data_IF_843981825414
#
_entry.id   IF_843981825414
#
_cell.length_a   1.000
_cell.length_b   1.000
_cell.length_c   1.000
_cell.angle_alpha   90.00
_cell.angle_beta   90.00
_cell.angle_gamma   90.00
#
_symmetry.space_group_name_H-M   'P 1'
#
loop_
_entity.id
_entity.type
_entity.pdbx_description
1 polymer ?
#
# COMPACT_ATOMS: atom_id res chain seq x y z
N UNK A 1 -25.39 -37.78 45.18
CA UNK A 1 -23.83 -37.52 45.16
C UNK A 1 -24.38 -37.06 43.68
N UNK A 2 -23.90 -35.97 43.41
CA UNK A 2 -23.88 -35.46 42.22
C UNK A 2 -22.49 -35.59 41.29
N UNK A 3 -22.46 -36.14 40.21
CA UNK A 3 -21.42 -36.11 39.06
C UNK A 3 -21.62 -35.35 38.46
N UNK A 4 -21.61 -33.69 38.38
CA UNK A 4 -21.46 -32.71 37.47
C UNK A 4 -19.15 -32.84 36.94
N UNK A 5 -19.15 -34.46 36.38
CA UNK A 5 -18.43 -34.15 35.37
C UNK A 5 -18.90 -33.38 33.92
N UNK A 6 -18.56 -32.06 34.48
CA UNK A 6 -18.37 -30.58 33.16
C UNK A 6 -16.97 -30.38 33.06
N UNK A 7 -16.40 -31.69 32.53
CA UNK A 7 -14.46 -31.60 32.21
C UNK A 7 -14.97 -30.20 30.96
N UNK A 8 -14.56 -29.26 31.55
CA UNK A 8 -13.82 -28.03 30.47
C UNK A 8 -12.93 -28.29 29.29
N UNK A 9 -13.68 -29.40 28.00
CA UNK A 9 -13.10 -29.19 27.29
C UNK A 9 -13.40 -28.28 25.88
N UNK A 10 -12.14 -27.57 25.63
CA UNK A 10 -12.11 -26.69 24.27
C UNK A 10 -13.67 -27.36 23.01
N UNK A 11 -14.79 -25.75 22.82
CA UNK A 11 -15.45 -26.09 22.09
C UNK A 11 -14.58 -26.67 20.77
N UNK A 12 -14.29 -27.87 20.11
CA UNK A 12 -13.42 -28.01 19.00
C UNK A 12 -15.30 -28.64 18.35
N UNK A 13 -15.05 -27.49 16.58
CA UNK A 13 -15.86 -28.30 15.89
C UNK A 13 -15.15 -28.76 14.31
N UNK A 14 -15.56 -29.60 14.02
CA UNK A 14 -14.98 -30.52 13.01
C UNK A 14 -15.01 -29.87 12.02
N UNK A 15 -14.24 -29.64 10.44
CA UNK A 15 -15.11 -28.94 10.38
C UNK A 15 -14.03 -29.74 8.21
N UNK A 16 -15.10 -30.04 7.43
CA UNK A 16 -14.38 -30.77 5.85
C UNK A 16 -13.44 -30.04 5.57
N UNK A 17 -12.75 -30.70 4.94
CA UNK A 17 -11.48 -30.07 4.51
C UNK A 17 -11.79 -29.86 3.18
N UNK A 18 -12.66 -29.75 2.16
CA UNK A 18 -12.86 -29.52 1.41
C UNK A 18 -13.97 -28.82 1.29
N UNK A 19 -14.65 -28.80 1.90
CA UNK A 19 -15.49 -26.80 2.22
C UNK A 19 -14.40 -25.73 2.65
N UNK A 20 -13.54 -26.18 3.79
CA UNK A 20 -12.24 -25.58 4.18
C UNK A 20 -11.61 -24.66 3.21
N UNK A 21 -11.00 -25.41 2.44
CA UNK A 21 -10.01 -25.13 1.44
C UNK A 21 -11.04 -24.36 0.31
N UNK A 22 -12.23 -24.73 -0.26
CA UNK A 22 -13.01 -24.39 -0.95
C UNK A 22 -13.02 -22.54 -0.25
N UNK A 23 -13.62 -22.58 0.89
CA UNK A 23 -14.22 -20.90 1.40
C UNK A 23 -12.65 -20.24 1.95
N UNK A 24 -11.36 -20.82 2.12
CA UNK A 24 -9.95 -20.18 2.55
C UNK A 24 -9.85 -19.55 0.54
N UNK A 25 -9.65 -20.18 -0.33
CA UNK A 25 -9.21 -20.42 -1.57
C UNK A 25 -10.10 -18.94 -2.09
N UNK A 26 -11.79 -19.34 -2.10
CA UNK A 26 -12.48 -17.90 -2.39
C UNK A 26 -12.59 -16.87 -1.42
N UNK A 27 -11.94 -16.91 -0.21
CA UNK A 27 -11.41 -15.74 0.12
C UNK A 27 -10.71 -14.62 -0.01
N UNK A 28 -9.61 -15.60 0.05
CA UNK A 28 -8.23 -15.12 -0.39
C UNK A 28 -8.51 -14.77 -2.04
N UNK A 29 -8.63 -15.39 -2.90
CA UNK A 29 -8.91 -15.10 -4.20
C UNK A 29 -9.46 -13.79 -4.31
N UNK A 30 -10.75 -13.49 -3.64
CA UNK A 30 -11.58 -12.43 -3.93
C UNK A 30 -10.93 -11.28 -3.17
N UNK A 31 -10.23 -11.36 -2.47
CA UNK A 31 -9.35 -10.31 -1.35
C UNK A 31 -8.27 -9.95 -2.38
N UNK A 32 -7.94 -10.90 -3.26
CA UNK A 32 -6.80 -10.16 -4.21
C UNK A 32 -7.35 -9.51 -4.92
N UNK A 33 -8.37 -10.01 -5.86
CA UNK A 33 -8.93 -9.43 -6.83
C UNK A 33 -9.10 -8.00 -6.33
N UNK A 34 -10.27 -7.59 -5.47
CA UNK A 34 -10.88 -6.57 -5.22
C UNK A 34 -9.74 -5.76 -4.20
N UNK A 35 -8.90 -6.16 -3.82
CA UNK A 35 -7.80 -5.31 -2.20
C UNK A 35 -7.00 -4.71 -2.75
N UNK A 36 -6.21 -5.67 -3.68
CA UNK A 36 -4.65 -5.26 -4.31
C UNK A 36 -4.82 -5.67 -5.87
N UNK A 37 -5.18 -6.20 -6.51
CA UNK A 37 -4.35 -6.89 -7.57
C UNK A 37 -5.20 -5.70 -9.16
N UNK A 38 -6.38 -5.35 -8.69
CA UNK A 38 -6.69 -4.60 -9.82
C UNK A 38 -6.85 -3.18 -9.53
N UNK A 39 -6.70 -2.28 -10.36
CA UNK A 39 -6.88 -0.61 -9.96
C UNK A 39 -8.87 -0.70 -9.78
N UNK A 40 -9.24 0.78 -9.31
CA UNK A 40 -10.13 1.08 -9.32
C UNK A 40 -10.81 1.80 -10.48
N UNK A 41 -11.85 1.81 -11.51
CA UNK A 41 -12.00 2.11 -12.68
C UNK A 41 -12.10 3.86 -12.98
N UNK A 42 -12.35 4.44 -12.16
CA UNK A 42 -12.90 5.81 -11.42
C UNK A 42 -11.63 6.60 -11.33
N UNK A 43 -10.31 6.12 -10.83
CA UNK A 43 -9.73 6.98 -10.30
C UNK A 43 -7.82 6.42 -10.90
N UNK A 44 -8.19 4.98 -11.69
CA UNK A 44 -7.46 4.25 -12.41
C UNK A 44 -6.22 3.78 -11.51
N UNK A 45 -6.39 3.69 -9.80
CA UNK A 45 -5.23 3.56 -8.77
C UNK A 45 -5.82 2.46 -8.28
N UNK A 46 -4.87 1.01 -8.33
CA UNK A 46 -4.62 0.26 -6.84
C UNK A 46 -4.22 0.78 -5.25
N UNK A 47 -5.00 -0.22 -4.42
CA UNK A 47 -4.70 0.57 -3.06
C UNK A 47 -3.88 0.65 -2.29
N UNK A 48 -2.66 0.63 -2.69
CA UNK A 48 -1.63 1.22 -2.40
C UNK A 48 -1.19 2.45 -3.33
N UNK A 49 -0.97 2.82 -4.24
CA UNK A 49 -0.61 4.40 -5.21
C UNK A 49 -1.96 5.21 -4.26
N UNK A 50 -3.18 4.91 -4.42
CA UNK A 50 -4.26 6.09 -3.47
C UNK A 50 -3.74 5.89 -2.13
N UNK A 51 -3.26 5.11 -1.47
CA UNK A 51 -3.03 4.98 0.43
C UNK A 51 -1.82 5.92 0.73
N UNK A 52 -0.55 5.78 -0.72
CA UNK A 52 0.29 6.85 -0.52
C UNK A 52 -0.10 8.13 -0.89
N UNK A 53 -0.98 7.90 -2.03
CA UNK A 53 -0.78 9.50 -2.45
C UNK A 53 -1.81 10.31 -1.17
N UNK A 54 -2.84 9.34 -0.90
CA UNK A 54 -3.69 10.11 0.57
C UNK A 54 -2.72 10.23 1.60
N UNK A 55 -1.58 9.57 2.05
CA UNK A 55 -0.73 9.83 2.96
C UNK A 55 0.00 10.91 2.95
N UNK A 56 0.75 11.21 1.42
CA UNK A 56 1.78 11.85 0.88
C UNK A 56 0.87 13.34 1.33
N UNK A 57 -0.76 13.55 0.89
CA UNK A 57 -1.29 14.68 1.14
C UNK A 57 -1.68 15.36 2.40
N UNK A 58 -1.98 14.24 3.51
CA UNK A 58 -2.80 14.07 4.77
C UNK A 58 -1.34 15.22 5.61
N UNK A 59 -0.49 14.64 5.25
CA UNK A 59 0.90 15.15 6.10
C UNK A 59 1.43 16.03 5.66
N UNK A 60 1.12 16.63 4.20
CA UNK A 60 1.64 17.74 3.50
C UNK A 60 2.84 17.92 3.13
N UNK A 61 2.57 16.56 2.19
CA UNK A 61 4.22 16.83 1.66
C UNK A 61 3.92 17.17 -0.03
N UNK A 62 3.37 18.62 -0.24
CA UNK A 62 2.88 19.22 -1.05
C UNK A 62 3.97 19.67 -2.16
N UNK A 63 3.89 19.91 -3.65
CA UNK A 63 4.58 20.28 -4.07
C UNK A 63 5.77 21.57 -4.16
N UNK A 64 4.80 22.82 -3.38
CA UNK A 64 5.39 24.03 -3.27
C UNK A 64 6.46 23.65 -1.64
N UNK A 65 6.52 22.80 -0.90
CA UNK A 65 7.18 22.52 0.23
C UNK A 65 8.98 21.60 -0.72
N UNK A 66 9.35 21.81 0.75
CA UNK A 66 10.78 21.23 0.67
C UNK A 66 10.61 19.79 0.62
N UNK A 67 11.48 18.77 -0.29
CA UNK A 67 11.75 16.95 -0.21
C UNK A 67 11.80 16.84 0.91
N UNK A 68 11.16 15.63 1.29
CA UNK A 68 10.93 14.94 2.49
C UNK A 68 11.50 13.27 2.31
N UNK A 69 12.76 12.80 3.45
CA UNK A 69 13.14 11.35 3.35
C UNK A 69 11.97 10.69 2.85
N UNK A 70 12.14 9.68 1.88
CA UNK A 70 11.29 8.75 1.33
C UNK A 70 10.99 7.96 2.52
N UNK A 71 11.66 7.46 3.65
CA UNK A 71 11.14 6.95 4.82
C UNK A 71 9.82 7.26 6.07
N UNK A 72 9.72 9.07 5.45
CA UNK A 72 8.89 9.14 6.48
C UNK A 72 7.32 9.02 5.54
N UNK A 73 6.93 9.46 4.29
CA UNK A 73 5.74 8.42 3.57
C UNK A 73 5.39 7.24 3.36
N UNK A 74 6.60 6.32 3.36
CA UNK A 74 6.42 5.26 3.58
C UNK A 74 6.03 4.83 4.79
N UNK A 75 6.72 5.14 6.07
CA UNK A 75 6.05 5.26 7.60
C UNK A 75 4.80 5.42 7.79
N UNK A 76 4.64 6.53 7.59
CA UNK A 76 2.81 7.43 7.70
C UNK A 76 2.38 6.43 6.75
N UNK A 77 2.07 5.79 5.34
CA UNK A 77 1.59 5.04 5.21
C UNK A 77 1.17 3.69 5.34
N UNK A 78 2.16 3.28 5.99
CA UNK A 78 2.29 1.87 6.59
C UNK A 78 1.76 1.97 8.25
N UNK A 79 1.86 3.18 8.99
CA UNK A 79 1.10 2.96 10.23
C UNK A 79 0.31 3.55 10.09
N UNK A 80 -0.71 4.18 9.59
CA UNK A 80 -2.23 4.77 9.03
C UNK A 80 -2.85 4.21 8.32
N UNK A 81 -2.45 3.43 7.00
CA UNK A 81 -3.07 3.47 5.98
C UNK A 81 -3.07 1.57 5.24
N UNK A 82 -2.34 1.09 5.20
CA UNK A 82 -1.89 0.22 4.95
C UNK A 82 -0.88 -1.04 5.54
N UNK A 83 -1.23 -1.94 6.57
CA UNK A 83 -0.95 -2.74 7.42
C UNK A 83 -0.08 -4.03 6.01
N UNK A 84 0.65 -3.72 5.38
CA UNK A 84 1.68 -4.47 4.92
C UNK A 84 3.03 -3.90 4.84
N UNK A 85 3.87 -4.61 4.43
CA UNK A 85 5.00 -4.02 4.62
C UNK A 85 5.90 -3.23 3.64
N UNK A 86 6.94 -2.32 4.46
CA UNK A 86 7.73 -1.13 3.90
C UNK A 86 7.92 -1.34 2.52
N UNK A 87 8.48 -2.30 2.01
CA UNK A 87 9.16 -2.81 0.65
C UNK A 87 7.76 -2.74 0.04
N UNK A 88 6.65 -2.96 0.02
CA UNK A 88 5.71 -2.86 -1.02
C UNK A 88 5.54 -1.72 -1.35
N UNK A 89 5.33 -0.89 -0.44
CA UNK A 89 5.05 0.90 -0.55
C UNK A 89 6.20 2.10 -1.38
N UNK A 90 7.39 1.60 -0.50
CA UNK A 90 8.62 1.90 -1.07
C UNK A 90 8.80 1.21 -2.62
N UNK A 91 8.63 0.78 -3.16
CA UNK A 91 8.67 0.28 -4.42
C UNK A 91 7.41 0.99 -5.06
N UNK A 92 6.25 0.92 -4.38
CA UNK A 92 5.44 1.31 -5.64
C UNK A 92 5.67 3.52 -5.11
N UNK A 93 6.21 3.83 -4.13
CA UNK A 93 6.57 5.10 -4.14
C UNK A 93 8.00 5.47 -5.41
N UNK A 94 8.30 4.58 -5.56
CA UNK A 94 9.44 4.72 -6.53
C UNK A 94 9.09 4.69 -7.85
N UNK A 95 8.00 3.86 -8.23
CA UNK A 95 7.40 3.78 -9.87
C UNK A 95 6.51 4.66 -9.87
N UNK A 96 5.96 5.73 -9.39
CA UNK A 96 5.07 7.16 -8.96
C UNK A 96 6.63 7.54 -9.65
N UNK A 97 7.74 7.70 -9.06
CA UNK A 97 8.38 9.21 -9.75
C UNK A 97 9.13 8.60 -10.80
N UNK A 98 9.00 7.06 -11.23
CA UNK A 98 10.03 7.17 -12.24
C UNK A 98 9.44 7.76 -13.76
N UNK A 99 9.63 8.45 -14.23
CA UNK A 99 9.42 9.00 -15.79
C UNK A 99 9.27 8.23 -17.04
N UNK A 100 9.73 6.79 -16.93
CA UNK A 100 9.83 5.71 -17.79
C UNK A 100 8.95 4.92 -17.45
N UNK A 101 8.42 4.00 -16.01
CA UNK A 101 7.14 3.83 -15.54
C UNK A 101 5.87 4.41 -15.38
N UNK A 102 5.36 5.46 -15.44
CA UNK A 102 4.68 6.51 -15.52
C UNK A 102 4.50 7.92 -16.65
N UNK A 103 3.63 8.01 -17.40
CA UNK A 103 3.37 8.59 -18.51
C UNK A 103 3.83 9.89 -17.89
N UNK A 104 2.72 10.02 -16.70
CA UNK A 104 2.78 11.41 -15.73
C UNK A 104 2.94 11.19 -14.25
N UNK A 105 4.40 11.12 -14.29
CA UNK A 105 4.21 11.23 -12.48
C UNK A 105 4.19 11.88 -11.83
N UNK A 106 3.18 10.69 -10.68
CA UNK A 106 2.62 11.78 -9.34
C UNK A 106 3.54 11.89 -8.15
N UNK A 107 4.60 11.26 -8.44
CA UNK A 107 5.65 11.90 -7.13
C UNK A 107 7.00 12.07 -7.68
N UNK A 108 7.18 13.66 -6.99
CA UNK A 108 8.49 14.03 -8.00
C UNK A 108 9.70 13.43 -6.25
N UNK A 109 10.64 13.20 -7.16
CA UNK A 109 11.80 12.51 -6.33
C UNK A 109 12.92 12.94 -6.66
N UNK A 110 14.06 13.32 -5.57
CA UNK A 110 15.76 13.94 -5.37
C UNK A 110 16.03 12.82 -5.13
N UNK A 111 17.42 12.02 -5.70
CA UNK A 111 18.13 11.32 -5.52
C UNK A 111 18.22 9.73 -6.41
N UNK A 112 18.82 9.13 -6.39
CA UNK A 112 19.02 7.76 -7.48
C UNK A 112 17.38 6.89 -6.34
N UNK A 113 16.19 7.45 -7.60
CA UNK A 113 15.49 6.10 -8.31
C UNK A 113 15.65 5.00 -9.12
N UNK A 114 16.61 4.69 -9.39
CA UNK A 114 16.83 4.03 -10.09
C UNK A 114 16.79 4.65 -11.69
N UNK A 115 17.07 3.41 -12.75
CA UNK A 115 17.17 3.64 -14.20
C UNK A 115 16.63 2.86 -15.17
N UNK A 116 16.04 3.24 -16.45
CA UNK A 116 16.01 2.72 -17.11
C UNK A 116 15.98 0.90 -17.53
N UNK A 117 17.02 0.79 -16.78
CA UNK A 117 18.33 -0.49 -17.08
C UNK A 117 17.66 -1.46 -16.06
N UNK A 118 18.40 -2.06 -15.38
CA UNK A 118 18.44 -2.90 -14.60
C UNK A 118 19.21 -2.44 -12.65
N UNK A 119 18.87 -0.96 -12.74
CA UNK A 119 19.63 -0.84 -11.24
C UNK A 119 18.34 -0.34 -10.34
N UNK A 120 18.16 -0.96 -9.41
CA UNK A 120 17.44 -0.59 -8.71
C UNK A 120 17.57 0.76 -7.83
N UNK A 121 16.41 1.62 -7.30
CA UNK A 121 16.33 2.28 -6.16
C UNK A 121 17.36 2.42 -5.36
N UNK A 122 17.99 3.50 -4.63
CA UNK A 122 18.57 3.71 -3.33
C UNK A 122 17.86 3.43 -2.23
N UNK A 123 18.33 3.19 -1.00
CA UNK A 123 17.21 2.76 0.14
C UNK A 123 16.72 4.43 0.14
N UNK A 124 15.23 3.82 0.92
CA UNK A 124 14.72 4.84 1.26
C UNK A 124 15.19 5.98 2.39
N UNK A 125 16.27 5.62 3.21
CA UNK A 125 16.65 6.23 3.81
C UNK A 125 17.77 7.63 2.81
N UNK A 126 17.89 7.46 1.68
CA UNK A 126 18.77 8.08 0.69
C UNK A 126 17.99 8.93 -0.15
N UNK A 127 17.08 8.41 -0.80
CA UNK A 127 16.03 9.19 -1.34
C UNK A 127 14.99 10.40 -0.55
N UNK A 128 14.36 11.12 -1.51
CA UNK A 128 13.99 12.29 -0.69
C UNK A 128 12.84 12.25 -1.82
N UNK A 129 11.68 12.83 -1.59
CA UNK A 129 10.44 12.86 -2.51
C UNK A 129 9.36 14.04 -1.71
N UNK A 130 8.38 13.99 -2.85
CA UNK A 130 7.14 15.30 -2.34
C UNK A 130 6.35 14.55 -3.66
N UNK A 131 4.72 15.48 -3.63
CA UNK A 131 3.83 15.44 -4.54
C UNK A 131 4.42 15.89 -5.91
N UNK A 132 4.02 15.75 -6.82
CA UNK A 132 4.02 16.21 -8.09
C UNK A 132 2.57 17.52 -8.10
N UNK A 133 3.05 18.61 -8.91
CA UNK A 133 1.43 19.17 -8.64
C UNK A 133 0.12 18.50 -9.74
N UNK A 134 0.79 17.42 -10.60
CA UNK A 134 -0.63 16.90 -11.11
C UNK A 134 -1.00 16.20 -10.07
N UNK A 135 -0.49 15.74 -9.03
CA UNK A 135 -0.88 14.29 -7.60
C UNK A 135 -2.03 15.56 -6.95
N UNK A 136 -1.49 16.70 -6.78
CA UNK A 136 -3.04 17.63 -6.24
C UNK A 136 -3.84 17.81 -6.57
N UNK A 137 -4.44 17.37 -8.18
CA UNK A 137 -5.30 17.11 -9.20
C UNK A 137 -5.87 15.90 -8.69
N UNK A 138 -5.36 15.03 -8.43
CA UNK A 138 -6.08 13.58 -8.25
C UNK A 138 -6.73 13.53 -6.53
N UNK A 139 -5.98 14.46 -6.24
CA UNK A 139 -6.83 14.99 -4.38
C UNK A 139 -7.29 16.11 -4.50
N UNK A 140 -7.45 16.80 -5.47
CA UNK A 140 -8.30 18.08 -5.17
C UNK A 140 -10.16 17.58 -4.75
N UNK A 141 -10.00 18.83 -3.88
CA UNK A 141 -11.45 18.64 -3.38
C UNK A 141 -11.68 17.69 -2.43
N UNK A 142 -11.04 16.49 -2.24
CA UNK A 142 -11.02 15.33 -1.16
C UNK A 142 -11.59 16.25 0.47
N UNK A 143 -12.78 15.90 0.46
CA UNK A 143 -13.31 16.34 2.33
C UNK A 143 -13.34 15.02 3.06
#
# INVERSE_FOLDING_TARGET
MSDDNNATFDRVSPIDINEEMQSSYIDYAMSVIVGRALPEVRDGMKPVHRRVLYAMYDNGYRPDRSYVKSAKPVADTMGNYHPHGDTAIYDTLVRMAQPWSMRYPLVDGQGNFGSRGNDGPAAMRYTECRMTPLAMEMVRDIR
#
